data_IF_934796928654
#
_entry.id   IF_934796928654
#
_cell.length_a   1.000
_cell.length_b   1.000
_cell.length_c   1.000
_cell.angle_alpha   90.00
_cell.angle_beta   90.00
_cell.angle_gamma   90.00
#
_symmetry.space_group_name_H-M   'P 1'
#
loop_
_entity.id
_entity.type
_entity.pdbx_description
1 polymer ?
#
# COMPACT_ATOMS: atom_id res chain seq x y z
N UNK A 1 -64.29 48.05 8.22
CA UNK A 1 -64.24 49.38 7.59
C UNK A 1 -65.00 50.05 6.63
N UNK A 2 -65.20 51.11 7.18
CA UNK A 2 -65.93 51.87 6.02
C UNK A 2 -65.39 52.92 5.28
N UNK A 3 -65.79 53.00 4.15
CA UNK A 3 -65.35 53.32 2.73
C UNK A 3 -65.57 54.60 2.74
N UNK A 4 -64.22 55.29 2.54
CA UNK A 4 -63.59 56.42 2.45
C UNK A 4 -64.98 57.19 1.00
N UNK A 5 -65.14 56.58 -0.33
CA UNK A 5 -66.46 56.81 -0.85
C UNK A 5 -67.45 56.64 -0.19
N UNK A 6 -67.98 56.18 0.75
CA UNK A 6 -69.26 56.25 1.77
C UNK A 6 -69.23 57.17 2.45
N UNK A 7 -67.74 57.82 3.31
CA UNK A 7 -67.94 58.79 3.95
C UNK A 7 -68.06 60.12 3.29
N UNK A 8 -67.44 60.13 2.04
CA UNK A 8 -67.79 61.38 1.11
C UNK A 8 -68.87 61.71 0.57
N UNK A 9 -69.20 60.54 0.26
CA UNK A 9 -71.16 59.93 0.00
C UNK A 9 -71.86 60.98 1.02
N UNK A 10 -71.56 61.19 2.26
CA UNK A 10 -72.33 61.94 3.01
C UNK A 10 -72.03 63.50 3.15
N UNK A 11 -70.86 63.68 2.92
CA UNK A 11 -70.63 65.25 2.81
C UNK A 11 -71.36 66.06 1.98
N UNK A 12 -72.00 67.05 2.33
CA UNK A 12 -73.02 68.01 1.61
C UNK A 12 -71.89 68.45 0.55
N UNK A 13 -70.56 69.03 0.06
CA UNK A 13 -69.91 69.33 -0.68
C UNK A 13 -69.61 68.36 -2.02
N UNK A 14 -69.81 67.39 -1.76
CA UNK A 14 -69.59 65.84 -2.76
C UNK A 14 -70.82 65.38 -3.11
N UNK A 15 -72.63 65.87 -2.67
CA UNK A 15 -73.44 65.47 -2.74
C UNK A 15 -74.18 65.45 -4.21
N UNK A 16 -73.89 66.19 -4.85
CA UNK A 16 -74.69 66.15 -5.90
C UNK A 16 -73.54 66.05 -7.21
N UNK A 17 -72.41 65.56 -6.88
CA UNK A 17 -71.50 65.23 -8.12
C UNK A 17 -71.15 63.84 -7.99
N UNK A 18 -72.03 62.86 -8.66
CA UNK A 18 -72.08 61.15 -8.60
C UNK A 18 -70.89 60.82 -9.59
N UNK A 19 -70.17 61.55 -10.46
CA UNK A 19 -69.13 61.77 -11.41
C UNK A 19 -68.71 61.50 -10.67
N UNK A 20 -67.54 62.46 -9.78
CA UNK A 20 -66.92 62.73 -8.95
C UNK A 20 -66.44 61.69 -8.36
N UNK A 21 -67.49 61.15 -7.46
CA UNK A 21 -67.94 59.76 -6.42
C UNK A 21 -67.29 58.85 -6.98
N UNK A 22 -67.78 58.41 -7.90
CA UNK A 22 -67.39 57.18 -9.41
C UNK A 22 -65.88 57.45 -9.71
N UNK A 23 -65.60 58.35 -10.00
CA UNK A 23 -64.31 58.64 -10.46
C UNK A 23 -63.18 58.64 -8.91
N UNK A 24 -63.51 58.44 -8.10
CA UNK A 24 -62.86 58.17 -6.57
C UNK A 24 -63.03 56.89 -6.49
N UNK A 25 -63.84 56.20 -6.22
CA UNK A 25 -63.92 54.43 -6.33
C UNK A 25 -63.73 53.58 -6.89
N UNK A 26 -63.16 54.11 -8.31
CA UNK A 26 -61.83 53.53 -9.23
C UNK A 26 -61.41 53.55 -8.76
N UNK A 27 -60.25 55.00 -8.31
CA UNK A 27 -58.96 55.01 -8.41
C UNK A 27 -59.15 54.12 -6.92
N UNK A 28 -59.67 54.29 -5.79
CA UNK A 28 -59.55 53.56 -4.56
C UNK A 28 -59.24 52.33 -4.76
N UNK A 29 -59.77 51.88 -5.77
CA UNK A 29 -60.41 50.16 -6.57
C UNK A 29 -59.25 49.52 -7.09
N UNK A 30 -58.55 50.83 -7.89
CA UNK A 30 -57.04 50.38 -8.87
C UNK A 30 -56.03 50.53 -7.90
N UNK A 31 -56.28 51.33 -6.55
CA UNK A 31 -55.19 51.34 -5.91
C UNK A 31 -55.17 50.35 -4.97
N UNK A 32 -56.17 50.04 -4.41
CA UNK A 32 -56.06 48.77 -3.70
C UNK A 32 -55.36 47.46 -4.62
N UNK A 33 -56.09 47.19 -5.70
CA UNK A 33 -55.63 46.21 -6.65
C UNK A 33 -53.89 46.12 -7.48
N UNK A 34 -53.46 47.59 -7.08
CA UNK A 34 -52.16 47.89 -7.13
C UNK A 34 -51.44 47.16 -6.00
N UNK A 35 -51.82 47.70 -4.86
CA UNK A 35 -50.94 47.56 -3.84
C UNK A 35 -50.96 45.67 -3.52
N UNK A 36 -52.53 45.04 -3.30
CA UNK A 36 -52.25 43.87 -3.60
C UNK A 36 -51.21 43.21 -4.50
N UNK A 37 -51.17 43.68 -5.59
CA UNK A 37 -49.81 43.28 -6.79
C UNK A 37 -48.76 43.23 -6.52
N UNK A 38 -48.59 44.46 -5.81
CA UNK A 38 -47.15 45.15 -5.21
C UNK A 38 -47.06 44.05 -4.18
N UNK A 39 -47.80 43.59 -3.33
CA UNK A 39 -47.57 42.42 -2.01
C UNK A 39 -47.19 41.29 -2.78
N UNK A 40 -47.91 40.84 -3.57
CA UNK A 40 -47.57 39.55 -4.64
C UNK A 40 -46.37 39.73 -4.85
N UNK A 41 -46.12 40.39 -5.54
CA UNK A 41 -44.36 40.52 -6.30
C UNK A 41 -43.10 40.89 -5.57
N UNK A 42 -43.18 41.05 -4.84
CA UNK A 42 -42.76 41.36 -3.53
C UNK A 42 -42.53 39.50 -2.34
N UNK A 43 -43.65 39.15 -2.42
CA UNK A 43 -43.51 37.72 -2.00
C UNK A 43 -42.44 37.07 -2.62
N UNK A 44 -43.11 36.93 -4.23
CA UNK A 44 -42.83 36.54 -4.96
C UNK A 44 -40.69 37.04 -5.73
N UNK A 45 -40.42 37.98 -5.14
CA UNK A 45 -38.55 38.14 -5.25
C UNK A 45 -38.18 37.63 -4.10
N UNK A 46 -38.97 37.99 -3.06
CA UNK A 46 -38.65 36.61 -1.79
C UNK A 46 -37.92 35.88 -1.95
N UNK A 47 -39.13 34.96 -2.67
CA UNK A 47 -39.27 32.89 -2.67
C UNK A 47 -38.13 33.23 -3.88
N UNK A 48 -37.87 33.72 -4.57
CA UNK A 48 -36.68 33.62 -5.97
C UNK A 48 -35.34 34.08 -5.32
N UNK A 49 -35.05 34.97 -4.62
CA UNK A 49 -33.97 35.29 -3.20
C UNK A 49 -33.51 33.90 -2.82
N UNK A 50 -34.32 33.44 -1.94
CA UNK A 50 -34.48 32.24 -1.19
C UNK A 50 -33.97 30.90 -1.66
N UNK A 51 -34.77 30.43 -2.88
CA UNK A 51 -33.93 29.65 -3.98
C UNK A 51 -33.11 29.59 -4.27
N UNK A 52 -32.68 30.95 -4.77
CA UNK A 52 -31.13 31.23 -5.52
C UNK A 52 -29.81 31.05 -4.81
N UNK A 53 -30.17 31.70 -3.06
CA UNK A 53 -28.95 31.13 -2.31
C UNK A 53 -29.04 29.66 -1.68
N UNK A 54 -30.17 29.31 -1.86
CA UNK A 54 -30.00 27.81 -1.90
C UNK A 54 -29.02 26.96 -2.85
N UNK A 55 -29.58 27.53 -4.22
CA UNK A 55 -28.74 26.98 -5.34
C UNK A 55 -27.69 27.07 -5.54
N UNK A 56 -27.14 28.47 -4.78
CA UNK A 56 -25.77 28.98 -4.57
C UNK A 56 -25.22 27.86 -3.76
N UNK A 57 -25.67 27.74 -2.53
CA UNK A 57 -24.92 26.74 -1.56
C UNK A 57 -24.90 25.42 -1.39
N UNK A 58 -25.76 24.77 -2.80
CA UNK A 58 -25.61 23.71 -3.31
C UNK A 58 -24.72 23.66 -4.47
N UNK A 59 -24.20 24.65 -5.21
CA UNK A 59 -22.99 24.15 -6.14
C UNK A 59 -21.54 24.38 -5.41
N UNK A 60 -21.56 25.57 -4.89
CA UNK A 60 -20.56 25.40 -3.35
C UNK A 60 -20.25 23.94 -3.04
N UNK A 61 -21.15 23.64 -2.36
CA UNK A 61 -21.03 22.15 -1.86
C UNK A 61 -20.60 20.87 -3.06
N UNK A 62 -21.30 21.27 -4.39
CA UNK A 62 -20.78 20.43 -5.50
C UNK A 62 -19.23 20.74 -5.88
N UNK A 63 -19.11 21.82 -5.53
CA UNK A 63 -17.57 22.46 -6.12
C UNK A 63 -16.60 21.91 -5.06
N UNK A 64 -16.97 21.89 -3.94
CA UNK A 64 -15.91 21.32 -2.79
C UNK A 64 -15.65 19.20 -2.96
N UNK A 65 -16.93 18.67 -3.24
CA UNK A 65 -16.86 16.91 -3.77
C UNK A 65 -16.22 17.07 -4.97
N UNK A 66 -16.29 17.60 -5.79
CA UNK A 66 -15.58 17.62 -6.89
C UNK A 66 -14.18 17.87 -6.88
N UNK A 67 -13.88 18.80 -5.95
CA UNK A 67 -12.25 19.13 -5.39
C UNK A 67 -11.85 17.83 -4.20
N UNK A 68 -12.70 17.11 -3.87
CA UNK A 68 -12.17 15.46 -3.31
C UNK A 68 -12.20 15.01 -3.81
N UNK A 69 -12.78 14.53 -5.17
CA UNK A 69 -13.26 13.77 -5.92
C UNK A 69 -11.99 13.59 -6.66
N UNK A 70 -11.11 14.61 -6.87
CA UNK A 70 -9.96 15.01 -7.81
C UNK A 70 -8.60 14.59 -6.59
N UNK A 71 -8.61 14.94 -5.60
CA UNK A 71 -7.70 14.51 -4.67
C UNK A 71 -7.52 13.28 -4.46
N UNK A 72 -8.42 12.55 -4.69
CA UNK A 72 -8.97 11.06 -4.04
C UNK A 72 -8.52 9.97 -5.35
N UNK A 73 -8.40 10.62 -6.10
CA UNK A 73 -8.28 10.10 -7.26
C UNK A 73 -6.88 10.10 -7.83
N UNK A 74 -5.79 11.57 -7.60
CA UNK A 74 -4.84 11.65 -7.42
C UNK A 74 -4.16 10.65 -6.20
N UNK A 75 -4.53 10.77 -5.48
CA UNK A 75 -3.91 9.80 -4.28
C UNK A 75 -4.23 8.21 -4.64
N UNK A 76 -4.87 7.62 -5.50
CA UNK A 76 -5.32 6.35 -5.91
C UNK A 76 -4.27 6.50 -7.26
N UNK A 77 -4.48 6.65 -7.91
CA UNK A 77 -3.20 6.78 -9.20
C UNK A 77 -1.86 6.83 -8.52
N UNK A 78 -1.87 7.35 -7.61
CA UNK A 78 -0.46 7.31 -6.59
C UNK A 78 0.04 5.71 -6.36
N UNK A 79 -0.77 5.28 -5.49
CA UNK A 79 -1.28 4.10 -4.67
C UNK A 79 -1.12 3.18 -5.76
N UNK A 80 -1.39 3.10 -7.10
CA UNK A 80 -1.40 1.67 -8.01
C UNK A 80 -0.29 2.21 -8.10
N UNK A 81 0.59 3.07 -8.90
CA UNK A 81 1.70 3.16 -9.34
C UNK A 81 2.63 2.51 -7.83
N UNK A 82 2.57 2.49 -6.85
CA UNK A 82 3.20 2.13 -5.43
C UNK A 82 2.93 0.20 -6.01
N UNK A 83 2.16 0.48 -5.79
CA UNK A 83 1.43 -1.45 -6.12
C UNK A 83 2.23 -2.13 -7.13
N UNK A 84 2.00 -1.79 -8.32
CA UNK A 84 2.84 -2.22 -9.23
C UNK A 84 4.18 -2.43 -9.41
N UNK A 85 4.58 -1.47 -8.72
CA UNK A 85 6.32 -1.17 -8.34
C UNK A 85 6.91 -2.52 -7.06
N UNK A 86 5.73 -2.67 -6.22
CA UNK A 86 5.94 -3.79 -5.07
C UNK A 86 5.69 -5.25 -5.83
N UNK A 87 4.93 -5.10 -6.64
CA UNK A 87 4.57 -6.59 -7.38
C UNK A 87 5.71 -7.22 -7.83
N UNK A 88 6.52 -5.88 -9.21
CA UNK A 88 7.58 -6.03 -9.71
C UNK A 88 9.03 -7.01 -8.55
N UNK A 89 8.76 -6.11 -7.82
CA UNK A 89 9.91 -6.46 -6.36
C UNK A 89 9.46 -7.72 -5.84
N UNK A 90 8.25 -8.53 -5.84
CA UNK A 90 8.26 -9.35 -5.22
C UNK A 90 8.14 -10.57 -6.39
N UNK A 91 8.58 -10.32 -7.52
CA UNK A 91 8.84 -10.97 -8.45
C UNK A 91 10.51 -11.09 -8.56
N UNK A 92 11.18 -10.18 -8.56
CA UNK A 92 12.30 -10.60 -8.08
C UNK A 92 13.22 -11.42 -7.58
N UNK A 93 12.50 -11.06 -5.86
CA UNK A 93 12.89 -11.42 -5.18
C UNK A 93 12.53 -12.90 -5.22
N UNK A 94 11.36 -13.18 -5.58
CA UNK A 94 11.28 -14.85 -6.04
C UNK A 94 12.09 -15.53 -6.75
N UNK A 95 12.33 -14.68 -8.06
CA UNK A 95 13.73 -15.38 -8.36
C UNK A 95 15.05 -15.60 -7.87
N UNK A 96 15.07 -14.45 -7.31
CA UNK A 96 16.39 -14.55 -5.82
C UNK A 96 16.62 -15.58 -5.36
N UNK A 97 15.36 -16.12 -4.77
CA UNK A 97 15.01 -17.40 -4.24
C UNK A 97 15.23 -18.98 -4.84
N UNK A 98 14.34 -18.24 -6.19
CA UNK A 98 14.83 -19.85 -6.61
C UNK A 98 16.00 -19.88 -7.04
N UNK A 99 17.37 -19.36 -7.45
CA UNK A 99 18.38 -19.57 -8.04
C UNK A 99 19.16 -19.84 -6.43
N UNK A 100 18.99 -19.10 -5.21
CA UNK A 100 19.58 -19.64 -3.79
C UNK A 100 19.39 -21.10 -3.31
N UNK A 101 18.20 -21.55 -3.91
CA UNK A 101 17.48 -22.92 -3.18
C UNK A 101 18.46 -23.87 -4.55
N UNK A 102 18.51 -23.55 -5.79
CA UNK A 102 18.99 -24.32 -7.04
C UNK A 102 21.02 -24.45 -6.50
N UNK A 103 21.06 -23.61 -5.87
CA UNK A 103 22.62 -23.41 -5.17
C UNK A 103 22.95 -24.30 -3.99
N UNK A 104 21.82 -24.24 -3.02
CA UNK A 104 22.06 -24.42 -1.99
C UNK A 104 21.80 -26.32 -2.10
N UNK A 105 20.78 -27.11 -3.14
CA UNK A 105 21.35 -27.76 -3.40
C UNK A 105 22.27 -28.63 -4.32
N UNK A 106 23.03 -27.59 -4.85
CA UNK A 106 23.79 -28.35 -5.58
C UNK A 106 25.42 -28.59 -4.67
N UNK A 107 25.21 -27.07 -3.90
CA UNK A 107 26.36 -27.36 -2.45
C UNK A 107 25.65 -28.46 -1.47
N UNK A 108 24.81 -29.16 -1.17
CA UNK A 108 24.59 -30.24 -0.41
C UNK A 108 25.36 -31.40 -1.22
N UNK A 109 24.73 -31.36 -2.70
CA UNK A 109 25.42 -32.93 -3.60
C UNK A 109 26.72 -32.70 -3.44
N UNK A 110 27.46 -31.71 -3.41
CA UNK A 110 28.72 -31.43 -3.45
C UNK A 110 29.20 -31.95 -2.12
N UNK A 111 28.79 -31.63 -1.03
CA UNK A 111 29.20 -32.48 0.46
C UNK A 111 29.02 -33.35 0.79
N UNK A 112 27.94 -34.18 -0.04
CA UNK A 112 27.85 -35.40 0.21
C UNK A 112 28.66 -36.22 -0.69
N UNK A 113 29.03 -35.57 -1.78
CA UNK A 113 30.00 -36.37 -2.55
C UNK A 113 31.41 -36.11 -1.75
N UNK A 114 31.84 -35.14 -1.52
CA UNK A 114 33.35 -34.91 -0.73
C UNK A 114 33.09 -35.49 0.78
N UNK A 115 31.92 -36.04 1.31
CA UNK A 115 31.86 -37.02 2.17
C UNK A 115 32.48 -38.54 2.24
N UNK A 116 31.91 -38.65 1.54
CA UNK A 116 32.02 -40.49 0.68
C UNK A 116 33.25 -40.07 0.24
N UNK A 117 34.07 -39.60 -0.67
CA UNK A 117 35.59 -39.80 -1.00
C UNK A 117 36.39 -39.51 0.49
N UNK A 118 36.00 -38.70 1.34
CA UNK A 118 36.83 -38.28 2.99
C UNK A 118 36.52 -39.74 3.40
N UNK A 119 35.47 -40.81 3.39
CA UNK A 119 35.51 -41.73 4.14
C UNK A 119 36.39 -43.11 3.36
N UNK A 120 36.33 -43.34 1.95
CA UNK A 120 37.51 -43.55 1.31
C UNK A 120 38.82 -43.38 1.63
N UNK A 121 38.96 -42.38 1.70
CA UNK A 121 40.74 -42.10 1.98
C UNK A 121 41.23 -42.33 3.76
N UNK A 122 39.81 -42.18 4.88
CA UNK A 122 39.90 -42.38 5.87
C UNK A 122 39.84 -43.93 6.09
N UNK A 123 39.23 -44.83 5.48
CA UNK A 123 39.28 -46.57 5.35
C UNK A 123 40.88 -46.56 4.77
N UNK A 124 41.30 -45.96 3.65
CA UNK A 124 42.52 -46.85 3.38
C UNK A 124 43.53 -46.13 4.33
N UNK A 125 43.57 -45.04 5.17
CA UNK A 125 44.38 -44.63 5.77
C UNK A 125 44.13 -45.70 7.34
N UNK A 126 43.45 -46.49 7.46
CA UNK A 126 43.14 -47.33 8.51
C UNK A 126 44.07 -48.47 8.14
N UNK A 127 43.60 -49.22 7.35
CA UNK A 127 44.36 -50.31 6.28
C UNK A 127 46.00 -50.25 6.10
N UNK A 128 46.41 -49.04 5.85
CA UNK A 128 47.65 -48.53 5.87
C UNK A 128 47.88 -48.51 7.03
N UNK A 129 47.70 -48.00 8.38
CA UNK A 129 48.31 -47.99 9.76
C UNK A 129 48.16 -49.53 10.07
N UNK A 130 47.28 -50.21 9.96
CA UNK A 130 47.76 -51.82 10.22
C UNK A 130 48.74 -52.46 9.40
N UNK A 131 49.03 -52.08 8.29
CA UNK A 131 50.28 -52.65 7.37
C UNK A 131 50.93 -52.10 7.96
N UNK A 132 51.66 -50.97 8.20
CA UNK A 132 52.45 -50.42 8.56
C UNK A 132 53.28 -50.17 9.96
N UNK A 133 52.13 -51.02 11.47
CA UNK A 133 52.19 -51.79 12.22
C UNK A 133 53.07 -52.87 11.74
N UNK A 134 52.29 -53.50 11.05
CA UNK A 134 53.13 -54.95 10.61
C UNK A 134 54.52 -54.95 9.91
N UNK A 135 54.79 -54.08 9.35
CA UNK A 135 56.53 -53.38 8.69
C UNK A 135 57.13 -53.01 9.53
N UNK A 136 56.52 -52.17 10.76
CA UNK A 136 57.94 -51.39 11.87
C UNK A 136 58.04 -53.06 12.39
N UNK A 137 57.14 -53.85 12.77
CA UNK A 137 57.49 -55.50 14.12
C UNK A 137 58.96 -55.91 12.70
N UNK A 138 58.35 -56.06 11.61
CA UNK A 138 59.24 -56.69 10.76
C UNK A 138 60.69 -56.32 10.33
N UNK A 139 60.94 -54.81 11.02
CA UNK A 139 62.00 -54.33 10.37
C UNK A 139 62.82 -54.42 12.13
N UNK A 140 61.86 -53.86 12.84
CA UNK A 140 62.86 -54.46 14.20
C UNK A 140 63.37 -55.68 14.33
N UNK A 141 62.33 -56.89 14.16
CA UNK A 141 62.76 -58.07 14.24
C UNK A 141 64.36 -58.47 13.16
N UNK A 142 63.80 -57.51 12.31
CA UNK A 142 65.05 -57.82 11.09
C UNK A 142 66.63 -57.57 11.59
N UNK A 143 66.28 -55.75 12.66
CA UNK A 143 67.36 -54.99 13.35
C UNK A 143 68.01 -56.36 14.06
N UNK A 144 67.39 -56.95 14.87
CA UNK A 144 67.76 -57.55 16.09
C UNK A 144 68.42 -58.48 15.58
N UNK A 145 67.92 -60.12 14.52
CA UNK A 145 68.78 -61.05 14.32
C UNK A 145 70.22 -60.63 13.28
N UNK A 146 70.41 -59.34 12.81
CA UNK A 146 70.82 -58.83 12.23
C UNK A 146 72.08 -58.32 13.11
N UNK A 147 71.35 -57.72 14.05
CA UNK A 147 72.55 -57.69 15.61
C UNK A 147 73.28 -59.05 15.91
N UNK A 148 72.39 -59.98 16.56
CA UNK A 148 72.59 -61.27 17.11
C UNK A 148 73.95 -61.86 15.81
N UNK A 149 73.46 -62.04 14.35
CA UNK A 149 74.05 -62.12 13.67
C UNK A 149 75.51 -61.54 13.33
N UNK A 150 75.60 -60.17 13.74
CA UNK A 150 77.13 -59.26 13.83
C UNK A 150 77.61 -59.90 15.50
N UNK A 151 77.19 -60.04 16.72
CA UNK A 151 77.65 -60.24 17.82
C UNK A 151 78.32 -61.89 17.37
N UNK A 152 77.92 -62.94 16.75
CA UNK A 152 78.10 -64.02 16.71
C UNK A 152 79.59 -63.94 15.83
N UNK A 153 79.51 -63.16 14.76
CA UNK A 153 80.93 -63.34 14.05
C UNK A 153 82.03 -62.32 14.68
N UNK A 154 81.81 -61.69 15.55
CA UNK A 154 82.54 -60.69 16.33
C UNK A 154 83.51 -61.94 17.51
N UNK A 155 82.86 -62.76 18.11
CA UNK A 155 83.36 -64.07 18.41
C UNK A 155 84.12 -65.05 17.99
N UNK A 156 83.56 -65.35 16.99
CA UNK A 156 84.39 -66.20 16.30
C UNK A 156 85.74 -65.32 15.57
N UNK A 157 85.95 -63.72 15.23
CA UNK A 157 86.82 -63.68 14.95
C UNK A 157 87.67 -63.29 16.13
N UNK A 158 87.30 -63.16 16.85
CA UNK A 158 88.29 -63.34 18.75
C UNK A 158 89.03 -64.98 19.14
N UNK A 159 88.05 -65.73 18.27
CA UNK A 159 88.41 -67.29 18.49
C UNK A 159 89.60 -67.65 17.48
N UNK A 160 89.49 -66.99 16.69
CA UNK A 160 90.48 -67.24 15.02
C UNK A 160 91.53 -66.06 15.07
N UNK A 161 91.85 -65.06 15.58
CA UNK A 161 92.75 -64.12 15.53
C UNK A 161 93.65 -64.18 16.83
#
# INVERSE_FOLDING_TARGET
MISVVSILRVAPEFSSDSSLLENVATIFSDSDAAQARSTLLMAKVEDFHYKRRKAEGMEQENSSVRAQIQNLTTEYDTNEDEVKRLEEKILEHRAKMASLMDEAESLEKKLLSSRRDTQIVVDEVVSLKEEYGKWAREIQESDEKQGECLLKWEQLRRLFC
#
